data_IF_175160681216
#
_entry.id   IF_175160681216
#
_cell.length_a   1.000
_cell.length_b   1.000
_cell.length_c   1.000
_cell.angle_alpha   90.00
_cell.angle_beta   90.00
_cell.angle_gamma   90.00
#
_symmetry.space_group_name_H-M   'P 1'
#
loop_
_entity.id
_entity.type
_entity.pdbx_description
1 polymer ?
#
# COMPACT_ATOMS: atom_id res chain seq x y z
N UNK A 1 -60.14 -16.33 60.07
CA UNK A 1 -59.47 -17.34 59.34
C UNK A 1 -58.78 -17.45 57.62
N UNK A 2 -58.13 -17.48 57.44
CA UNK A 2 -58.18 -17.13 56.08
C UNK A 2 -57.60 -18.75 55.09
N UNK A 3 -58.90 -19.11 54.67
CA UNK A 3 -58.47 -20.38 53.85
C UNK A 3 -57.36 -20.38 52.96
N UNK A 4 -56.21 -21.20 53.25
CA UNK A 4 -55.21 -21.40 52.08
C UNK A 4 -55.58 -21.62 50.59
N UNK A 5 -55.74 -20.84 49.60
CA UNK A 5 -55.72 -20.85 48.28
C UNK A 5 -54.89 -21.69 47.28
N UNK A 6 -55.00 -22.82 47.63
CA UNK A 6 -53.94 -24.14 46.71
C UNK A 6 -54.35 -24.02 45.07
N UNK A 7 -53.62 -22.81 44.35
CA UNK A 7 -54.05 -23.06 43.10
C UNK A 7 -53.24 -23.98 42.27
N UNK A 8 -53.17 -24.75 41.43
CA UNK A 8 -52.69 -25.48 41.41
C UNK A 8 -50.96 -25.05 40.13
N UNK A 9 -50.08 -25.22 39.66
CA UNK A 9 -49.26 -24.19 39.02
C UNK A 9 -49.60 -24.32 37.37
N UNK A 10 -49.71 -24.10 36.50
CA UNK A 10 -50.00 -23.28 35.19
C UNK A 10 -49.08 -24.28 34.44
N UNK A 11 -49.55 -25.61 33.68
CA UNK A 11 -48.92 -26.59 32.93
C UNK A 11 -48.20 -25.14 31.82
N UNK A 12 -47.00 -26.29 31.23
CA UNK A 12 -46.55 -25.06 30.16
C UNK A 12 -47.36 -25.20 28.70
N UNK A 13 -47.72 -26.41 29.05
CA UNK A 13 -49.19 -25.98 27.66
C UNK A 13 -50.19 -25.10 27.75
N UNK A 14 -50.74 -24.61 28.21
CA UNK A 14 -51.39 -24.01 28.97
C UNK A 14 -51.07 -22.83 29.05
N UNK A 15 -49.54 -22.24 28.99
CA UNK A 15 -48.73 -21.00 29.28
C UNK A 15 -48.18 -20.79 27.35
N UNK A 16 -48.29 -21.65 26.72
CA UNK A 16 -48.26 -21.68 25.55
C UNK A 16 -49.56 -21.61 24.91
N UNK A 17 -50.71 -22.02 24.98
CA UNK A 17 -51.81 -21.28 25.05
C UNK A 17 -52.11 -20.26 24.95
N UNK A 18 -51.97 -19.58 25.96
CA UNK A 18 -51.67 -18.14 26.19
C UNK A 18 -51.19 -17.16 25.60
N UNK A 19 -49.90 -17.82 25.21
CA UNK A 19 -48.87 -17.12 24.35
C UNK A 19 -49.41 -17.25 22.90
N UNK A 20 -49.99 -18.22 22.44
CA UNK A 20 -49.94 -17.88 20.86
C UNK A 20 -51.03 -16.87 20.22
N UNK A 21 -50.60 -16.01 19.14
CA UNK A 21 -50.63 -14.65 18.96
C UNK A 21 -52.34 -15.04 18.13
N UNK A 22 -52.18 -15.99 17.74
CA UNK A 22 -53.34 -16.26 16.67
C UNK A 22 -54.38 -16.77 17.86
N UNK A 23 -54.26 -17.07 18.71
CA UNK A 23 -55.59 -17.76 19.58
C UNK A 23 -55.99 -16.18 20.07
N UNK A 24 -55.03 -15.68 20.28
CA UNK A 24 -55.56 -14.78 21.73
C UNK A 24 -55.91 -13.34 20.75
N UNK A 25 -56.09 -13.07 19.55
CA UNK A 25 -56.44 -12.22 18.23
C UNK A 25 -57.57 -12.52 18.30
N UNK A 26 -57.86 -13.96 17.31
CA UNK A 26 -59.45 -14.72 17.45
C UNK A 26 -60.23 -14.54 18.87
N UNK A 27 -59.91 -15.05 20.00
CA UNK A 27 -60.51 -14.39 21.28
C UNK A 27 -61.03 -13.23 21.32
N UNK A 28 -60.14 -11.80 21.07
CA UNK A 28 -60.01 -10.63 21.48
C UNK A 28 -61.87 -10.53 20.32
N UNK A 29 -61.41 -10.62 19.12
CA UNK A 29 -62.28 -10.18 18.15
C UNK A 29 -63.65 -11.15 18.23
N UNK A 30 -63.61 -12.19 18.92
CA UNK A 30 -64.80 -13.10 19.45
C UNK A 30 -65.68 -11.60 20.44
N UNK A 31 -64.45 -11.57 21.42
CA UNK A 31 -64.80 -10.92 22.53
C UNK A 31 -65.52 -8.94 22.05
N UNK A 32 -65.28 -9.20 21.23
CA UNK A 32 -65.43 -7.79 20.74
C UNK A 32 -66.98 -7.18 20.91
N UNK A 33 -67.63 -6.19 21.38
CA UNK A 33 -68.44 -5.72 21.66
C UNK A 33 -69.48 -4.47 20.82
N UNK A 34 -68.66 -4.49 19.97
CA UNK A 34 -69.08 -3.02 19.26
C UNK A 34 -69.35 -3.40 17.65
N UNK A 35 -71.11 -3.25 17.52
CA UNK A 35 -71.56 -3.25 16.36
C UNK A 35 -70.76 -4.11 14.77
N UNK A 36 -71.17 -5.23 14.96
CA UNK A 36 -70.64 -6.01 13.66
C UNK A 36 -72.44 -5.94 12.92
N UNK A 37 -72.27 -4.68 11.59
CA UNK A 37 -73.83 -5.57 10.89
C UNK A 37 -72.78 -6.95 10.06
N UNK A 38 -73.43 -7.86 10.40
CA UNK A 38 -73.04 -8.56 9.75
C UNK A 38 -74.01 -8.38 8.11
N UNK A 39 -73.09 -8.09 6.90
CA UNK A 39 -73.60 -8.25 5.67
C UNK A 39 -73.74 -9.33 5.02
N UNK A 40 -75.56 -9.92 5.12
CA UNK A 40 -75.54 -10.92 4.56
C UNK A 40 -75.31 -11.04 3.11
N UNK A 41 -74.33 -11.77 2.52
CA UNK A 41 -73.41 -11.39 1.36
C UNK A 41 -74.72 -12.11 0.56
N UNK A 42 -75.52 -12.99 0.66
CA UNK A 42 -76.70 -13.92 0.07
C UNK A 42 -77.34 -13.57 -0.22
N UNK A 43 -78.36 -11.95 0.29
CA UNK A 43 -78.99 -11.35 -0.70
C UNK A 43 -78.83 -10.08 -1.85
N UNK A 44 -77.36 -10.06 -1.82
CA UNK A 44 -76.66 -8.92 -2.52
C UNK A 44 -75.49 -9.43 -3.65
N UNK A 45 -75.19 -10.75 -3.49
CA UNK A 45 -74.53 -11.17 -4.23
C UNK A 45 -73.04 -10.84 -4.26
N UNK A 46 -72.97 -9.37 -4.09
CA UNK A 46 -71.24 -9.14 -3.67
C UNK A 46 -71.30 -8.43 -2.37
N UNK A 47 -69.82 -8.61 -1.12
CA UNK A 47 -69.45 -8.09 -0.33
C UNK A 47 -70.39 -6.55 -0.84
N UNK A 48 -70.15 -5.52 0.39
CA UNK A 48 -70.77 -4.53 0.61
C UNK A 48 -69.86 -3.06 -0.08
N UNK A 49 -68.78 -3.73 -0.43
CA UNK A 49 -67.76 -3.07 -1.15
C UNK A 49 -67.69 -3.17 -2.76
N UNK A 50 -68.66 -3.97 -3.45
CA UNK A 50 -68.68 -3.67 -4.92
C UNK A 50 -69.45 -2.67 -5.19
N UNK A 51 -69.38 -1.82 -5.68
CA UNK A 51 -70.71 -0.70 -6.31
C UNK A 51 -71.25 -1.41 -7.51
N UNK A 52 -72.32 -1.34 -7.94
CA UNK A 52 -73.27 -1.91 -9.03
C UNK A 52 -72.80 -0.82 -10.22
N UNK A 53 -72.59 -1.55 -11.55
CA UNK A 53 -71.90 -0.96 -12.92
C UNK A 53 -72.90 0.42 -13.00
N UNK A 54 -74.04 0.74 -12.84
CA UNK A 54 -74.82 1.80 -12.86
C UNK A 54 -74.38 2.20 -12.03
N UNK A 55 -73.90 2.36 -10.85
CA UNK A 55 -73.96 3.78 -9.66
C UNK A 55 -72.97 4.40 -9.78
N UNK A 56 -73.17 5.57 -9.47
CA UNK A 56 -71.76 6.59 -9.30
C UNK A 56 -70.07 6.41 -8.78
N UNK A 57 -70.76 5.68 -7.72
CA UNK A 57 -69.24 5.18 -7.16
C UNK A 57 -68.94 3.62 -8.15
N UNK A 58 -69.32 3.10 -8.91
CA UNK A 58 -68.44 2.54 -9.32
C UNK A 58 -67.76 2.70 -10.62
N UNK A 59 -66.13 1.77 -10.27
CA UNK A 59 -64.75 1.86 -11.12
C UNK A 59 -64.45 0.83 -11.60
N UNK A 60 -64.34 0.34 -12.40
CA UNK A 60 -63.44 -0.68 -12.94
C UNK A 60 -62.24 -1.15 -12.79
N UNK A 61 -62.15 -2.52 -12.27
CA UNK A 61 -61.01 -2.99 -11.87
C UNK A 61 -59.39 -2.59 -12.44
N UNK A 62 -59.29 -2.23 -13.60
CA UNK A 62 -58.65 -1.41 -14.24
C UNK A 62 -58.44 -0.22 -13.66
N UNK A 63 -58.99 0.81 -13.66
CA UNK A 63 -58.97 2.15 -12.98
C UNK A 63 -58.64 1.81 -11.37
N UNK A 64 -58.94 0.78 -10.38
CA UNK A 64 -58.96 0.49 -9.33
C UNK A 64 -57.69 -0.09 -8.98
N UNK A 65 -57.23 -0.89 -9.61
CA UNK A 65 -56.07 -1.77 -9.46
C UNK A 65 -54.91 -1.25 -10.31
N UNK A 66 -53.58 -0.94 -9.84
CA UNK A 66 -52.06 -0.28 -10.92
C UNK A 66 -52.12 -1.58 -11.98
N UNK A 67 -51.92 -1.69 -12.78
CA UNK A 67 -52.21 -2.56 -13.70
C UNK A 67 -50.64 -2.84 -14.29
N UNK A 68 -49.60 -1.79 -14.43
CA UNK A 68 -47.67 -1.83 -14.68
C UNK A 68 -47.05 -2.37 -12.75
N UNK A 69 -48.11 -3.34 -12.41
CA UNK A 69 -47.32 -4.04 -11.63
C UNK A 69 -45.86 -4.58 -11.31
N UNK A 70 -45.59 -5.04 -12.81
CA UNK A 70 -44.28 -5.73 -13.18
C UNK A 70 -43.37 -4.81 -13.65
N UNK A 71 -43.77 -3.37 -14.57
CA UNK A 71 -43.20 -2.30 -14.68
C UNK A 71 -42.47 -1.50 -13.05
N UNK A 72 -43.57 -1.75 -12.23
CA UNK A 72 -42.78 -1.01 -10.88
C UNK A 72 -41.76 -1.47 -9.92
N UNK A 73 -42.13 -3.15 -10.02
CA UNK A 73 -41.54 -3.93 -9.13
C UNK A 73 -39.62 -4.49 -10.01
N UNK A 74 -39.87 -4.31 -11.45
CA UNK A 74 -38.43 -3.94 -12.12
C UNK A 74 -37.97 -2.41 -12.03
N UNK A 75 -38.63 -1.52 -11.72
CA UNK A 75 -37.40 -0.53 -11.37
C UNK A 75 -36.76 -0.07 -9.86
N UNK A 76 -37.78 -1.01 -8.86
CA UNK A 76 -37.25 -1.06 -7.45
C UNK A 76 -35.97 -1.49 -7.97
N UNK A 77 -35.85 -2.64 -8.75
CA UNK A 77 -34.45 -3.84 -8.63
C UNK A 77 -33.75 -3.07 -9.48
N UNK A 78 -33.64 -2.26 -10.36
CA UNK A 78 -33.02 -1.56 -10.87
C UNK A 78 -32.55 -0.53 -10.16
N UNK A 79 -33.73 -0.04 -9.16
CA UNK A 79 -32.68 0.97 -8.22
C UNK A 79 -32.04 0.73 -7.13
N UNK A 80 -32.41 -0.59 -6.69
CA UNK A 80 -31.37 -1.29 -5.59
C UNK A 80 -30.01 -2.00 -6.19
N UNK A 81 -30.33 -2.18 -7.73
CA UNK A 81 -29.04 -2.88 -8.25
C UNK A 81 -28.29 -1.79 -8.25
N UNK A 82 -28.80 -0.45 -9.00
CA UNK A 82 -27.88 0.76 -8.70
C UNK A 82 -27.44 1.18 -7.81
N UNK A 83 -28.02 1.35 -6.60
CA UNK A 83 -27.16 1.96 -5.42
C UNK A 83 -26.43 0.75 -4.80
N UNK A 84 -26.44 -0.63 -4.68
CA UNK A 84 -25.15 -1.67 -4.45
C UNK A 84 -23.75 -1.36 -5.55
N UNK A 85 -23.83 -1.24 -6.77
CA UNK A 85 -23.05 -0.85 -8.04
C UNK A 85 -22.41 0.35 -7.47
N UNK A 86 -23.14 1.48 -7.03
CA UNK A 86 -22.51 2.86 -6.64
C UNK A 86 -21.67 2.52 -5.45
N UNK A 87 -22.45 1.81 -4.22
CA UNK A 87 -21.36 1.32 -3.53
C UNK A 87 -20.10 1.06 -3.53
N UNK A 88 -20.35 -0.45 -4.22
CA UNK A 88 -19.10 -1.06 -4.48
C UNK A 88 -18.28 -0.58 -5.25
N UNK A 89 -18.55 1.05 -6.05
CA UNK A 89 -17.84 1.40 -7.44
C UNK A 89 -16.99 2.47 -5.42
N UNK A 90 -17.45 3.01 -5.30
CA UNK A 90 -17.24 3.90 -4.04
C UNK A 90 -15.84 3.37 -2.87
N UNK A 91 -16.34 1.89 -2.89
CA UNK A 91 -15.49 1.32 -2.24
C UNK A 91 -14.02 1.02 -3.07
N UNK A 92 -14.59 0.47 -4.15
CA UNK A 92 -13.38 0.56 -4.76
C UNK A 92 -12.43 1.60 -5.00
N UNK A 93 -13.00 2.73 -5.12
CA UNK A 93 -12.44 3.85 -5.49
C UNK A 93 -11.88 4.45 -4.38
N UNK A 94 -12.25 4.44 -2.80
CA UNK A 94 -11.73 4.76 -1.84
C UNK A 94 -10.23 3.98 -1.39
N UNK A 95 -10.37 2.34 -2.10
CA UNK A 95 -9.52 1.48 -1.17
C UNK A 95 -8.15 2.04 -2.31
N UNK A 96 -8.31 1.87 -3.69
CA UNK A 96 -7.46 2.72 -4.76
C UNK A 96 -6.53 3.76 -4.79
N UNK A 97 -7.52 5.09 -4.01
CA UNK A 97 -7.33 6.01 -3.38
C UNK A 97 -6.07 6.00 -2.04
N UNK A 98 -6.29 4.99 -1.40
CA UNK A 98 -5.71 4.77 -0.06
C UNK A 98 -4.58 3.95 -0.36
N UNK A 99 -4.56 3.40 -1.39
CA UNK A 99 -3.12 2.65 -2.32
C UNK A 99 -2.64 3.50 -2.57
N UNK A 100 -2.60 4.53 -3.16
CA UNK A 100 -2.15 5.73 -4.42
C UNK A 100 -1.63 6.85 -3.42
N UNK A 101 -2.08 6.99 -1.95
CA UNK A 101 -1.90 8.25 -0.97
C UNK A 101 0.16 6.77 -0.83
N UNK A 102 -0.71 5.57 0.20
CA UNK A 102 0.64 5.06 0.65
C UNK A 102 2.16 5.29 0.00
N UNK A 103 1.52 4.36 -1.33
CA UNK A 103 2.60 4.22 -2.27
C UNK A 103 3.26 5.59 -2.24
N UNK A 104 2.28 6.86 -2.57
CA UNK A 104 3.03 8.24 -2.66
C UNK A 104 4.10 8.55 -1.05
N UNK A 105 3.68 8.09 -0.61
CA UNK A 105 4.20 7.91 0.85
C UNK A 105 5.83 7.64 1.29
N UNK A 106 5.17 6.39 0.94
CA UNK A 106 6.54 5.46 0.84
C UNK A 106 7.63 6.33 -0.16
N UNK A 107 7.43 6.21 -1.61
CA UNK A 107 8.33 6.77 -2.34
C UNK A 107 8.84 8.32 -2.09
N UNK A 108 7.79 8.98 -1.45
CA UNK A 108 8.62 10.38 -0.72
C UNK A 108 9.47 10.13 0.56
N UNK A 109 9.61 9.13 1.39
CA UNK A 109 9.81 8.92 2.24
C UNK A 109 11.25 8.17 1.70
N UNK A 110 11.46 6.94 0.80
CA UNK A 110 12.56 6.88 0.13
C UNK A 110 13.36 7.53 -0.14
N UNK A 111 12.65 8.73 -1.48
CA UNK A 111 13.38 9.59 -1.69
C UNK A 111 13.86 10.91 -1.12
N UNK A 112 13.86 10.98 0.66
CA UNK A 112 14.12 11.82 2.00
C UNK A 112 15.24 11.06 2.09
N UNK A 113 15.05 9.99 2.45
CA UNK A 113 16.51 8.82 2.84
C UNK A 113 17.40 8.91 1.80
N UNK A 114 17.30 8.61 0.86
CA UNK A 114 18.22 8.64 -0.19
C UNK A 114 19.08 10.03 -0.47
N UNK A 115 18.13 10.95 -0.62
CA UNK A 115 18.73 12.44 -0.27
C UNK A 115 20.04 12.39 0.84
N UNK A 116 19.44 12.13 2.02
CA UNK A 116 19.98 12.29 3.24
C UNK A 116 21.36 11.12 2.95
N UNK A 117 21.18 10.27 2.97
CA UNK A 117 22.40 9.29 2.33
C UNK A 117 23.38 9.96 0.75
N UNK A 118 22.57 10.61 0.46
CA UNK A 118 23.73 11.43 -0.81
C UNK A 118 24.43 12.39 -0.50
N UNK A 119 23.37 13.00 0.78
CA UNK A 119 24.32 14.73 1.02
C UNK A 119 25.20 14.26 2.05
N UNK A 120 25.00 13.50 2.63
CA UNK A 120 26.18 12.50 3.72
C UNK A 120 27.05 12.04 2.85
N UNK A 121 27.32 11.39 2.08
CA UNK A 121 28.28 11.15 1.17
C UNK A 121 28.77 12.33 0.74
N UNK A 122 28.30 13.37 0.04
CA UNK A 122 28.42 14.29 -0.54
C UNK A 122 29.79 14.90 0.31
N UNK A 123 29.07 15.42 1.62
CA UNK A 123 29.98 15.93 2.65
C UNK A 123 30.90 15.40 3.68
N UNK A 124 31.46 13.91 3.05
CA UNK A 124 32.02 13.87 3.58
C UNK A 124 33.00 13.22 5.00
N UNK A 125 31.74 14.07 5.85
CA UNK A 125 32.19 14.17 7.08
C UNK A 125 32.36 12.75 7.88
N UNK A 126 31.50 11.92 7.42
CA UNK A 126 32.16 10.38 7.88
C UNK A 126 33.13 9.91 7.72
N UNK A 127 33.39 10.34 6.67
CA UNK A 127 34.73 9.87 6.09
C UNK A 127 36.27 10.94 6.49
N UNK A 128 36.19 11.76 7.38
CA UNK A 128 37.26 12.36 7.43
C UNK A 128 37.65 11.87 9.06
N UNK A 129 36.61 10.83 9.46
CA UNK A 129 37.60 10.63 10.56
C UNK A 129 38.65 8.83 10.08
N UNK A 130 38.38 8.86 9.00
CA UNK A 130 39.18 8.07 8.24
C UNK A 130 40.00 8.15 7.30
N UNK A 131 40.26 9.90 7.22
CA UNK A 131 40.99 10.38 6.57
C UNK A 131 42.40 10.29 6.97
N UNK A 132 43.59 9.05 6.40
CA UNK A 132 44.43 8.66 6.55
C UNK A 132 45.45 10.19 7.07
N UNK A 133 46.37 10.49 8.07
CA UNK A 133 47.12 12.04 8.10
C UNK A 133 48.57 11.67 7.05
N UNK A 134 48.65 10.39 6.18
CA UNK A 134 49.57 10.94 5.03
C UNK A 134 49.14 11.43 3.82
N UNK A 135 50.11 12.03 2.80
CA UNK A 135 49.16 12.54 1.90
C UNK A 135 49.14 11.76 0.42
N UNK A 136 49.67 10.53 0.73
CA UNK A 136 49.36 9.43 -0.31
C UNK A 136 48.46 8.30 0.35
N UNK A 137 47.78 7.54 -0.75
CA UNK A 137 46.70 6.85 -0.36
C UNK A 137 47.30 5.59 -0.98
N UNK A 138 47.15 4.48 -0.16
CA UNK A 138 47.74 2.85 -0.73
C UNK A 138 46.76 2.68 -1.13
N UNK A 139 45.92 2.79 -1.39
CA UNK A 139 44.45 1.79 -1.98
C UNK A 139 44.24 2.58 -3.26
N UNK A 140 44.10 3.23 -3.44
CA UNK A 140 43.96 4.26 -4.86
C UNK A 140 45.42 4.40 -5.56
N UNK A 141 46.84 4.09 -4.56
CA UNK A 141 47.99 4.61 -5.24
C UNK A 141 47.91 6.06 -5.81
N UNK A 142 47.02 6.82 -5.39
CA UNK A 142 47.10 8.33 -5.97
C UNK A 142 47.71 9.11 -4.59
N UNK A 143 48.16 10.18 -5.13
CA UNK A 143 48.54 11.24 -3.63
C UNK A 143 47.21 12.24 -4.04
N UNK A 144 47.21 12.84 -2.78
CA UNK A 144 45.99 14.11 -2.23
C UNK A 144 46.19 14.99 -2.98
N UNK A 145 44.78 15.32 -3.53
CA UNK A 145 44.39 16.46 -4.38
C UNK A 145 44.83 18.27 -3.31
N UNK A 146 45.81 17.98 -2.49
CA UNK A 146 45.88 19.31 -1.43
C UNK A 146 47.04 19.62 -1.75
N UNK A 147 47.74 20.67 -1.29
CA UNK A 147 48.95 20.86 -1.31
C UNK A 147 50.29 20.10 -0.68
N UNK A 148 49.92 19.58 0.52
CA UNK A 148 50.51 18.18 0.88
C UNK A 148 50.89 17.02 0.15
N UNK A 149 50.09 16.72 -0.74
CA UNK A 149 50.00 15.53 -1.91
C UNK A 149 51.14 16.05 -2.88
N UNK A 150 50.85 17.68 -2.94
CA UNK A 150 51.37 18.06 -4.32
C UNK A 150 53.28 18.12 -3.18
N UNK A 151 53.14 18.04 -2.82
CA UNK A 151 54.73 18.22 -1.87
C UNK A 151 55.29 16.95 -1.94
N UNK A 152 54.46 16.09 -1.26
CA UNK A 152 54.93 14.60 -0.96
C UNK A 152 55.48 14.09 -3.11
N UNK A 153 54.51 14.86 -3.46
CA UNK A 153 54.59 14.08 -4.99
C UNK A 153 56.02 14.52 -5.78
N UNK A 154 56.59 15.43 -5.74
CA UNK A 154 57.88 16.55 -5.78
C UNK A 154 58.96 15.85 -5.31
N UNK A 155 58.58 15.65 -3.58
CA UNK A 155 59.61 15.25 -2.86
C UNK A 155 59.98 13.62 -3.56
N UNK A 156 59.15 12.72 -3.86
CA UNK A 156 59.05 11.28 -4.21
C UNK A 156 59.60 11.35 -5.71
N UNK A 157 59.35 12.70 -6.51
CA UNK A 157 59.66 12.58 -8.08
C UNK A 157 61.63 13.01 -7.87
N UNK A 158 61.79 13.69 -6.73
CA UNK A 158 63.31 14.38 -6.84
C UNK A 158 63.86 13.17 -6.31
N UNK A 159 63.54 12.54 -5.45
CA UNK A 159 64.05 11.08 -5.20
C UNK A 159 64.31 9.60 -6.19
N UNK A 160 63.56 9.84 -6.54
CA UNK A 160 63.60 9.10 -8.21
C UNK A 160 64.68 9.69 -9.23
N UNK A 161 64.63 10.93 -9.30
CA UNK A 161 65.44 11.43 -10.22
C UNK A 161 66.71 10.98 -9.27
N UNK A 162 67.30 11.35 -7.98
CA UNK A 162 68.04 11.22 -7.69
C UNK A 162 69.05 9.58 -7.80
N UNK A 163 68.13 8.50 -7.70
CA UNK A 163 68.07 7.02 -8.09
C UNK A 163 68.40 6.98 -9.59
N UNK A 164 68.14 7.56 -10.41
CA UNK A 164 68.26 7.29 -11.74
C UNK A 164 69.67 7.96 -11.98
N UNK A 165 69.73 8.94 -11.81
CA UNK A 165 71.51 9.71 -11.67
C UNK A 165 72.44 8.93 -10.84
N UNK A 166 72.20 8.38 -9.97
CA UNK A 166 72.77 7.70 -8.86
C UNK A 166 73.17 6.40 -10.18
N UNK A 167 71.92 5.44 -10.55
CA UNK A 167 71.98 4.11 -11.31
C UNK A 167 72.90 4.40 -12.89
N UNK A 168 73.23 5.50 -13.45
CA UNK A 168 73.46 5.93 -14.27
C UNK A 168 75.15 6.37 -14.25
N UNK A 169 75.54 6.80 -13.34
CA UNK A 169 76.64 6.85 -12.95
C UNK A 169 77.45 5.69 -12.51
N UNK A 170 76.83 4.68 -11.88
CA UNK A 170 76.65 3.35 -11.19
C UNK A 170 77.07 2.72 -12.58
N UNK A 171 76.49 2.63 -13.48
CA UNK A 171 76.38 2.04 -14.82
C UNK A 171 77.75 2.53 -15.84
N UNK A 172 77.81 3.55 -15.39
CA UNK A 172 79.11 4.29 -16.55
C UNK A 172 80.73 3.98 -15.94
N UNK A 173 80.61 3.72 -14.48
CA UNK A 173 81.66 3.52 -13.53
C UNK A 173 82.01 1.58 -14.15
N UNK A 174 80.88 0.75 -13.93
CA UNK A 174 80.90 -0.40 -14.21
C UNK A 174 81.42 -0.87 -15.86
N UNK A 175 80.93 0.03 -16.64
CA UNK A 175 80.95 -0.19 -17.99
C UNK A 175 80.82 0.90 -18.86
N UNK A 176 82.85 1.42 -19.10
CA UNK A 176 82.98 3.04 -19.55
C UNK A 176 82.89 2.63 -20.63
N UNK A 177 83.46 1.48 -21.35
CA UNK A 177 82.75 1.37 -23.07
C UNK A 177 81.25 0.66 -23.23
N UNK A 178 80.61 1.11 -22.46
CA UNK A 178 79.16 1.10 -22.57
C UNK A 178 78.79 -0.33 -23.36
N UNK A 179 79.26 -1.55 -23.36
CA UNK A 179 79.18 -2.70 -23.32
C UNK A 179 79.46 -3.55 -22.59
N UNK A 180 78.55 -4.53 -22.14
CA UNK A 180 78.65 -5.58 -21.64
C UNK A 180 79.48 -6.90 -21.74
N UNK A 181 80.38 -6.63 -20.56
CA UNK A 181 81.46 -8.45 -20.56
C UNK A 181 80.86 -9.23 -20.59
N UNK A 182 79.67 -9.62 -20.09
CA UNK A 182 79.61 -11.22 -20.59
C UNK A 182 78.51 -11.24 -21.97
N UNK A 183 77.96 -10.12 -22.38
CA UNK A 183 77.66 -10.97 -23.42
C UNK A 183 77.43 -9.56 -24.66
N UNK A 184 78.54 -9.25 -24.59
CA UNK A 184 78.79 -8.41 -25.71
C UNK A 184 78.23 -7.22 -26.62
N UNK A 185 76.93 -6.96 -25.94
CA UNK A 185 75.89 -6.49 -26.50
C UNK A 185 76.23 -4.88 -25.72
N UNK A 186 75.50 -3.46 -26.64
CA UNK A 186 75.38 -2.09 -26.16
C UNK A 186 74.62 -2.22 -24.45
N UNK A 187 74.99 -1.36 -23.68
CA UNK A 187 74.56 -1.62 -22.13
C UNK A 187 73.41 -0.27 -22.59
N UNK A 188 72.16 -0.53 -22.20
CA UNK A 188 70.94 0.13 -22.26
C UNK A 188 71.12 1.75 -21.47
N UNK A 189 70.92 2.87 -21.45
CA UNK A 189 70.71 3.84 -20.59
C UNK A 189 69.58 3.56 -19.49
N UNK A 190 69.93 3.39 -18.02
CA UNK A 190 68.54 3.44 -17.26
C UNK A 190 67.51 4.31 -17.10
N UNK A 191 66.62 4.61 -17.26
CA UNK A 191 65.16 5.32 -17.36
C UNK A 191 64.60 5.14 -15.73
N UNK A 192 63.69 5.92 -15.53
CA UNK A 192 62.80 6.02 -14.40
C UNK A 192 62.20 4.46 -14.53
N UNK A 193 61.67 4.61 -15.55
CA UNK A 193 60.96 2.89 -15.68
C UNK A 193 61.49 1.66 -15.57
N UNK A 194 62.57 1.96 -15.37
CA UNK A 194 63.83 0.48 -14.83
C UNK A 194 63.89 0.20 -13.25
N UNK A 195 63.61 1.25 -12.75
CA UNK A 195 63.84 1.30 -10.57
C UNK A 195 62.26 1.25 -10.30
N UNK A 196 60.93 1.16 -11.13
CA UNK A 196 59.78 0.49 -10.73
C UNK A 196 59.01 -0.31 -11.36
N UNK A 197 58.57 -1.44 -10.67
CA UNK A 197 57.99 -2.04 -11.26
C UNK A 197 57.06 -2.03 -11.84
N UNK A 198 57.02 -2.62 -13.26
CA UNK A 198 55.97 -2.42 -13.76
C UNK A 198 54.91 -2.87 -13.47
N UNK A 199 53.38 -2.24 -13.09
CA UNK A 199 52.46 -2.87 -12.65
C UNK A 199 51.78 -3.66 -13.93
N UNK A 200 51.44 -5.27 -13.66
CA UNK A 200 51.16 -5.98 -14.72
C UNK A 200 49.79 -5.72 -14.68
#
# INVERSE_FOLDING_TARGET
>A
MAAFNNIPACTREQRGALQDKEQREKERLRQRKEGFVRVDTSAAGSAMIVYAATSQGFMSDADRFHSDTAGEERAHREERHARTQSQLERRRYNSVQREVARWKDMDAAGAAEEQRWRTLRQSGTKALRNKCGEAFNPVTLQYSDGKDGQRLRAADQAVKHRAVVRAQNLQHHNSREGINPITGEPVRRIAIRDLVPQSQ
#
